data_IF_806118286441
#
_entry.id   IF_806118286441
#
_cell.length_a   1.000
_cell.length_b   1.000
_cell.length_c   1.000
_cell.angle_alpha   90.00
_cell.angle_beta   90.00
_cell.angle_gamma   90.00
#
_symmetry.space_group_name_H-M   'P 1'
#
loop_
_entity.id
_entity.type
_entity.pdbx_description
1 polymer ?
#
# COMPACT_ATOMS: atom_id res chain seq x y z
N UNK A 1 28.50 29.88 -8.77
CA UNK A 1 28.15 29.34 -7.47
C UNK A 1 26.86 28.96 -7.44
N UNK A 2 26.03 27.68 -7.32
CA UNK A 2 26.84 26.42 -7.30
C UNK A 2 25.76 25.57 -8.10
N UNK A 3 26.24 24.53 -8.93
CA UNK A 3 25.20 23.49 -9.27
C UNK A 3 24.80 22.61 -8.48
N UNK A 4 24.73 22.73 -7.34
CA UNK A 4 24.60 21.14 -6.57
C UNK A 4 23.62 20.22 -7.75
N UNK A 5 24.00 19.17 -7.41
CA UNK A 5 23.58 18.20 -8.71
C UNK A 5 21.81 17.92 -8.00
N UNK A 6 21.22 18.06 -9.31
CA UNK A 6 19.57 17.38 -9.36
C UNK A 6 19.47 16.11 -9.24
N UNK A 7 20.07 15.41 -8.13
CA UNK A 7 20.31 14.02 -8.04
C UNK A 7 20.66 13.56 -6.74
N UNK A 8 20.96 14.72 -5.77
CA UNK A 8 21.22 14.48 -4.66
C UNK A 8 19.85 14.66 -3.55
N UNK A 9 19.33 13.73 -2.34
CA UNK A 9 18.72 14.08 -1.61
C UNK A 9 18.44 15.60 -1.02
N UNK A 10 17.43 16.52 -0.56
CA UNK A 10 17.93 17.74 -0.33
C UNK A 10 18.38 17.63 1.52
N UNK A 11 17.75 16.19 1.54
CA UNK A 11 18.51 16.06 3.46
C UNK A 11 19.24 14.88 3.35
N UNK A 12 20.05 14.53 4.35
CA UNK A 12 20.61 13.17 4.64
C UNK A 12 19.14 12.19 5.44
N UNK A 13 18.96 11.54 4.68
CA UNK A 13 18.25 10.10 4.39
C UNK A 13 18.79 9.61 5.86
N UNK A 14 17.80 8.99 7.08
CA UNK A 14 18.12 8.17 8.00
C UNK A 14 16.89 7.41 7.80
N UNK A 15 16.90 6.31 7.78
CA UNK A 15 16.60 5.03 7.95
C UNK A 15 15.27 5.21 9.18
N UNK A 16 14.17 4.83 9.23
CA UNK A 16 13.24 5.27 10.10
C UNK A 16 13.29 3.70 11.44
N UNK A 17 13.66 2.59 10.92
CA UNK A 17 14.15 1.19 11.29
C UNK A 17 15.56 1.55 11.92
N UNK A 18 16.59 1.93 11.67
CA UNK A 18 17.52 2.28 11.97
C UNK A 18 17.49 3.54 13.65
N UNK A 19 16.41 4.23 13.32
CA UNK A 19 16.11 5.50 14.55
C UNK A 19 15.34 4.07 15.36
N UNK A 20 14.65 3.56 14.95
CA UNK A 20 13.90 2.74 16.29
C UNK A 20 14.87 1.93 16.79
N UNK A 21 15.91 0.70 15.92
CA UNK A 21 16.71 0.14 16.37
C UNK A 21 17.41 0.59 17.76
N UNK A 22 18.02 2.15 17.09
CA UNK A 22 19.22 2.79 18.23
C UNK A 22 18.57 3.38 19.56
N UNK A 23 17.05 3.33 19.70
CA UNK A 23 16.33 2.83 21.30
C UNK A 23 15.90 4.31 21.38
N UNK A 24 15.93 4.96 20.49
CA UNK A 24 15.55 6.88 20.72
C UNK A 24 14.92 7.01 21.63
N UNK A 25 14.21 7.53 22.91
CA UNK A 25 13.44 8.14 24.19
C UNK A 25 12.31 8.76 23.28
N UNK A 26 12.69 9.78 22.02
CA UNK A 26 11.48 10.81 21.44
C UNK A 26 11.98 10.57 20.04
N UNK A 27 10.56 10.82 19.10
CA UNK A 27 10.68 11.04 17.78
C UNK A 27 11.34 12.03 17.98
N UNK A 28 12.03 12.22 16.63
CA UNK A 28 12.46 13.35 15.89
C UNK A 28 11.83 14.69 15.19
N UNK A 29 11.90 15.92 15.56
CA UNK A 29 11.18 16.92 15.11
C UNK A 29 9.98 16.75 13.79
N UNK A 30 11.29 16.44 12.65
CA UNK A 30 10.79 16.16 11.34
C UNK A 30 9.80 14.96 11.63
N UNK A 31 9.38 14.39 11.98
CA UNK A 31 7.86 13.00 12.23
C UNK A 31 7.46 13.56 12.98
N UNK A 32 7.09 14.81 13.44
CA UNK A 32 6.05 14.97 14.75
C UNK A 32 5.07 15.73 13.61
N UNK A 33 3.90 15.17 13.68
CA UNK A 33 2.35 15.73 12.85
C UNK A 33 2.26 16.94 13.76
N UNK A 34 2.10 17.73 12.79
CA UNK A 34 1.24 19.57 13.33
C UNK A 34 -0.18 18.45 14.02
N UNK A 35 -0.60 19.96 14.97
CA UNK A 35 -2.05 18.87 16.08
C UNK A 35 -3.18 18.76 15.28
N UNK A 36 -3.64 19.16 14.21
CA UNK A 36 -4.16 18.54 13.35
C UNK A 36 -4.20 17.42 12.25
N UNK A 37 -3.22 17.27 12.47
CA UNK A 37 -2.78 15.31 11.86
C UNK A 37 -1.99 14.24 12.33
N UNK A 38 -2.12 14.72 13.72
CA UNK A 38 -1.99 13.91 14.70
C UNK A 38 -2.96 12.59 15.10
N UNK A 39 -2.61 11.42 15.40
CA UNK A 39 -3.41 10.28 15.49
C UNK A 39 -4.13 10.75 16.34
N UNK A 40 -5.67 10.81 16.64
CA UNK A 40 -6.65 11.60 17.28
C UNK A 40 -6.32 10.87 18.32
N UNK A 41 -5.81 10.88 19.79
CA UNK A 41 -5.27 10.57 20.87
C UNK A 41 -6.59 10.76 22.01
N UNK A 42 -7.85 10.03 21.56
CA UNK A 42 -9.25 9.69 22.95
C UNK A 42 -9.90 8.18 22.40
N UNK A 43 -9.99 7.47 23.17
CA UNK A 43 -10.78 6.27 23.75
C UNK A 43 -12.18 6.72 23.95
N UNK A 44 -12.89 6.02 23.00
CA UNK A 44 -14.04 5.35 22.74
C UNK A 44 -14.22 4.66 21.71
N UNK A 45 -14.86 3.17 21.91
CA UNK A 45 -15.85 2.83 21.38
C UNK A 45 -17.11 4.17 20.62
N UNK A 46 -16.43 4.53 19.93
CA UNK A 46 -17.67 4.79 18.81
C UNK A 46 -18.04 3.65 18.11
N UNK A 47 -18.78 3.09 19.08
CA UNK A 47 -19.33 2.01 17.93
C UNK A 47 -20.80 2.69 17.47
N UNK A 48 -20.37 3.17 16.08
CA UNK A 48 -20.92 3.13 15.04
C UNK A 48 -21.22 1.60 14.97
N UNK A 49 -22.14 1.25 15.37
CA UNK A 49 -22.56 0.04 15.19
C UNK A 49 -22.71 0.18 13.30
N UNK A 50 -22.77 0.45 12.82
CA UNK A 50 -23.56 0.64 11.59
C UNK A 50 -22.13 1.02 10.00
N UNK A 51 -21.38 0.58 10.98
CA UNK A 51 -20.12 1.41 9.99
C UNK A 51 -18.94 -0.01 9.46
N UNK A 52 -19.24 -1.37 9.03
CA UNK A 52 -18.20 -2.20 8.59
C UNK A 52 -18.42 -2.35 7.48
N UNK A 53 -16.73 -2.39 6.64
CA UNK A 53 -16.50 -2.19 5.85
C UNK A 53 -16.67 -3.41 4.60
N UNK A 54 -17.47 -3.18 3.93
CA UNK A 54 -18.35 -4.22 3.12
C UNK A 54 -16.98 -5.61 2.59
N UNK A 55 -17.67 -6.65 2.64
CA UNK A 55 -16.85 -8.31 2.28
C UNK A 55 -17.81 -8.56 1.74
N UNK A 56 -16.99 -8.58 0.63
CA UNK A 56 -17.25 -9.34 -1.20
C UNK A 56 -16.76 -10.78 -1.03
N UNK A 57 -17.77 -11.50 -1.23
CA UNK A 57 -17.61 -13.34 -1.48
C UNK A 57 -17.05 -13.40 -2.89
N UNK A 58 -16.08 -13.77 -3.69
CA UNK A 58 -15.71 -13.93 -4.82
C UNK A 58 -16.00 -15.45 -5.38
N UNK A 59 -16.16 -16.54 -4.16
CA UNK A 59 -16.65 -17.97 -4.57
C UNK A 59 -17.98 -17.78 -5.34
N UNK A 60 -18.87 -17.17 -5.19
CA UNK A 60 -19.82 -16.72 -5.65
C UNK A 60 -20.07 -15.80 -7.22
N UNK A 61 -18.84 -15.75 -7.52
CA UNK A 61 -18.28 -15.45 -9.01
C UNK A 61 -18.36 -16.53 -9.86
N UNK A 62 -19.45 -17.27 -10.38
CA UNK A 62 -19.24 -18.52 -10.58
C UNK A 62 -19.99 -18.12 -12.33
N UNK A 63 -20.05 -19.06 -13.18
CA UNK A 63 -20.79 -18.96 -14.30
C UNK A 63 -21.96 -18.96 -14.40
N UNK A 64 -22.48 -19.07 -13.49
CA UNK A 64 -24.01 -18.90 -13.19
C UNK A 64 -24.83 -17.25 -12.88
N UNK A 65 -25.30 -16.64 -13.69
CA UNK A 65 -25.76 -15.20 -14.28
C UNK A 65 -25.98 -14.73 -13.08
N UNK A 66 -26.97 -14.95 -12.46
CA UNK A 66 -27.47 -14.46 -11.02
C UNK A 66 -26.86 -13.89 -9.97
N UNK A 67 -26.07 -15.27 -10.02
CA UNK A 67 -24.97 -15.06 -8.37
C UNK A 67 -23.15 -13.83 -9.36
N UNK A 68 -23.59 -14.60 -10.16
CA UNK A 68 -22.15 -13.17 -11.25
C UNK A 68 -22.79 -11.55 -10.73
N UNK A 69 -24.34 -11.29 -11.12
CA UNK A 69 -24.83 -10.21 -11.05
C UNK A 69 -24.94 -9.59 -9.45
N UNK A 70 -24.94 -10.66 -8.79
CA UNK A 70 -25.16 -10.28 -7.20
C UNK A 70 -24.10 -9.87 -6.69
N UNK A 71 -22.97 -10.03 -7.25
CA UNK A 71 -21.33 -10.06 -7.05
C UNK A 71 -20.99 -9.01 -7.24
N UNK A 72 -21.45 -8.34 -8.54
CA UNK A 72 -21.22 -7.40 -9.39
C UNK A 72 -21.79 -6.02 -9.05
N UNK A 73 -23.31 -6.11 -8.20
CA UNK A 73 -24.17 -5.09 -7.78
C UNK A 73 -23.77 -4.97 -6.31
N UNK A 74 -23.12 -5.76 -5.63
CA UNK A 74 -22.31 -5.23 -4.52
C UNK A 74 -21.15 -4.93 -4.30
N UNK A 75 -19.98 -4.84 -5.22
CA UNK A 75 -19.46 -4.19 -5.82
C UNK A 75 -19.27 -2.95 -6.44
N UNK A 76 -20.45 -2.80 -6.84
CA UNK A 76 -20.41 -1.32 -7.35
C UNK A 76 -21.31 -0.45 -6.43
N UNK A 77 -21.94 -1.06 -5.16
CA UNK A 77 -22.71 -0.43 -3.83
C UNK A 77 -21.41 0.09 -2.98
N UNK A 78 -20.46 -1.23 -2.77
CA UNK A 78 -18.87 -1.34 -1.96
C UNK A 78 -18.23 0.70 -2.65
N UNK A 79 -18.35 0.31 -4.09
CA UNK A 79 -17.23 1.58 -4.97
C UNK A 79 -18.01 2.80 -4.42
N UNK A 80 -19.31 3.17 -4.81
CA UNK A 80 -20.26 4.31 -4.72
C UNK A 80 -20.18 4.74 -3.07
N UNK A 81 -20.60 3.57 -2.68
CA UNK A 81 -20.70 4.03 -1.07
C UNK A 81 -19.94 4.48 -0.19
N UNK A 82 -18.69 3.59 -0.52
CA UNK A 82 -17.09 3.26 0.60
C UNK A 82 -16.21 3.61 -0.03
N UNK A 83 -15.87 3.14 -1.68
CA UNK A 83 -14.62 3.32 -2.09
C UNK A 83 -13.57 2.54 -1.86
N UNK A 84 -14.03 1.56 -0.87
CA UNK A 84 -13.38 0.43 0.11
C UNK A 84 -14.08 -0.76 0.41
N UNK A 85 -13.06 -2.00 0.16
CA UNK A 85 -14.05 -3.38 0.67
C UNK A 85 -13.24 -4.14 1.22
N UNK A 86 -13.51 -5.05 1.19
CA UNK A 86 -12.42 -6.54 1.69
C UNK A 86 -13.21 -7.64 0.62
N UNK A 87 -12.19 -8.11 0.28
CA UNK A 87 -12.82 -9.52 -0.76
C UNK A 87 -12.09 -10.63 -0.38
N UNK A 88 -12.89 -11.45 -0.07
CA UNK A 88 -13.07 -12.88 0.29
C UNK A 88 -12.89 -13.92 -1.10
N UNK A 89 -12.34 -15.17 -0.96
CA UNK A 89 -12.42 -16.12 -1.41
C UNK A 89 -12.15 -15.67 -3.39
N UNK A 90 -11.10 -14.81 -2.77
CA UNK A 90 -10.65 -14.43 -4.74
C UNK A 90 -9.67 -14.51 -5.13
N UNK A 91 -9.43 -16.21 -5.53
CA UNK A 91 -8.97 -16.98 -5.95
C UNK A 91 -7.20 -17.14 -6.28
N UNK A 92 -6.65 -15.90 -5.19
CA UNK A 92 -5.20 -15.56 -4.99
C UNK A 92 -5.17 -17.18 -3.75
N UNK A 93 -3.84 -17.46 -3.54
CA UNK A 93 -3.22 -18.66 -3.38
C UNK A 93 -2.38 -18.04 -2.00
N UNK A 94 -3.11 -18.93 -0.71
CA UNK A 94 -3.07 -18.73 0.81
C UNK A 94 -1.29 -19.10 0.93
N UNK A 95 -1.15 -19.95 0.37
CA UNK A 95 0.73 -20.03 0.27
C UNK A 95 1.64 -19.06 -0.77
N UNK A 96 0.73 -18.64 -1.67
CA UNK A 96 1.36 -17.40 -2.31
C UNK A 96 1.62 -16.14 -1.39
N UNK A 97 0.59 -15.70 -0.78
CA UNK A 97 0.38 -14.71 0.11
C UNK A 97 1.51 -14.97 1.29
N UNK A 98 1.29 -16.28 1.88
CA UNK A 98 2.36 -16.70 2.84
C UNK A 98 3.69 -16.52 3.04
N UNK A 99 4.28 -16.73 1.88
CA UNK A 99 5.38 -16.67 1.29
C UNK A 99 5.58 -15.01 1.18
N UNK A 100 5.08 -14.27 0.45
CA UNK A 100 5.08 -12.93 -0.17
C UNK A 100 5.38 -12.44 1.84
N UNK A 101 4.71 -12.84 2.53
CA UNK A 101 4.86 -12.23 3.58
C UNK A 101 6.47 -12.86 4.53
N UNK A 102 6.37 -13.63 4.31
CA UNK A 102 8.10 -14.13 4.77
C UNK A 102 8.84 -13.41 4.04
N UNK A 103 9.36 -13.44 2.41
CA UNK A 103 10.35 -13.21 1.89
C UNK A 103 10.17 -11.73 2.26
N UNK A 104 9.82 -10.90 2.10
CA UNK A 104 9.43 -9.75 2.20
C UNK A 104 9.86 -9.09 3.92
N UNK A 105 9.39 -10.09 5.05
CA UNK A 105 9.80 -9.62 6.24
C UNK A 105 11.49 -10.70 6.23
N UNK A 106 12.06 -11.17 5.67
CA UNK A 106 12.92 -11.89 5.81
C UNK A 106 14.02 -10.75 4.64
N UNK A 107 14.08 -10.06 3.83
CA UNK A 107 14.43 -8.68 3.25
C UNK A 107 14.45 -7.68 4.28
N UNK A 108 13.57 -7.12 5.25
CA UNK A 108 13.73 -6.37 6.03
C UNK A 108 14.34 -6.40 6.94
N UNK A 109 14.39 -7.60 7.85
CA UNK A 109 15.62 -8.12 9.02
C UNK A 109 17.30 -7.94 8.33
N UNK A 110 16.96 -8.45 7.15
CA UNK A 110 18.97 -7.96 6.37
C UNK A 110 19.03 -7.01 7.25
N UNK A 111 20.65 -6.85 7.54
CA UNK A 111 21.29 -5.97 7.40
C UNK A 111 21.06 -4.65 6.82
N UNK A 112 21.24 -3.47 7.27
CA UNK A 112 20.95 -2.11 6.90
C UNK A 112 21.85 -1.84 5.42
N UNK A 113 23.08 -2.10 5.58
CA UNK A 113 23.75 -1.79 4.10
C UNK A 113 23.05 -2.77 3.01
N UNK A 114 22.52 -4.08 3.58
CA UNK A 114 21.62 -4.93 2.04
C UNK A 114 20.93 -3.91 1.49
N UNK A 115 20.28 -3.81 2.28
CA UNK A 115 18.83 -2.43 2.00
C UNK A 115 19.14 -1.66 1.47
N UNK A 116 20.20 -0.56 1.84
CA UNK A 116 20.80 0.22 1.63
C UNK A 116 21.27 0.23 -0.08
N UNK A 117 21.91 -0.87 -0.13
CA UNK A 117 22.25 -1.24 -1.78
C UNK A 117 21.43 -0.89 -2.89
N UNK A 118 19.59 -1.10 -2.54
CA UNK A 118 18.86 -0.63 -3.59
C UNK A 118 18.13 0.37 -3.18
N UNK A 119 18.68 1.28 -2.33
CA UNK A 119 17.90 2.41 -2.52
C UNK A 119 17.63 3.17 -3.31
N UNK A 120 16.32 4.25 -3.06
CA UNK A 120 15.59 5.40 -4.04
C UNK A 120 16.61 6.48 -4.32
N UNK A 121 16.19 7.32 -4.74
CA UNK A 121 16.83 8.40 -5.14
C UNK A 121 15.57 9.57 -5.48
N UNK A 122 16.22 10.77 -5.40
CA UNK A 122 15.11 11.99 -5.39
C UNK A 122 14.54 11.84 -7.09
N UNK A 123 15.42 11.15 -7.78
CA UNK A 123 14.38 11.08 -9.32
C UNK A 123 13.70 9.67 -9.36
N UNK A 124 13.86 8.68 -8.94
CA UNK A 124 13.19 7.57 -8.53
C UNK A 124 13.29 6.71 -7.68
N UNK A 125 11.26 6.85 -7.63
CA UNK A 125 10.76 5.96 -6.21
C UNK A 125 11.25 4.16 -6.19
N UNK A 126 11.56 3.74 -7.16
CA UNK A 126 11.73 2.51 -7.41
C UNK A 126 13.13 2.02 -6.53
N UNK A 127 12.97 1.01 -5.53
CA UNK A 127 13.91 0.61 -4.22
C UNK A 127 13.49 0.93 -3.14
N UNK A 128 14.47 0.76 -2.31
CA UNK A 128 14.18 0.96 -0.64
C UNK A 128 14.16 2.56 -0.75
N UNK A 129 13.03 3.29 0.61
CA UNK A 129 12.76 4.48 0.83
C UNK A 129 12.31 4.29 1.84
N UNK A 130 12.46 6.09 2.90
CA UNK A 130 12.45 6.36 3.65
C UNK A 130 11.39 7.32 3.88
N UNK A 131 11.71 8.14 3.01
CA UNK A 131 11.15 9.60 2.40
C UNK A 131 10.64 9.57 1.30
N UNK A 132 9.24 10.35 1.95
CA UNK A 132 8.37 10.43 0.34
C UNK A 132 8.66 11.81 0.05
N UNK A 133 9.24 12.49 -1.21
CA UNK A 133 9.07 13.87 -1.74
C UNK A 133 10.07 14.35 -1.73
N UNK A 134 10.52 15.38 -2.09
CA UNK A 134 11.66 16.30 -2.18
C UNK A 134 12.03 17.60 -1.37
N UNK A 135 10.57 17.87 -0.84
CA UNK A 135 10.66 18.97 -0.07
C UNK A 135 11.49 19.42 1.21
N UNK A 136 12.77 20.15 1.28
CA UNK A 136 13.23 20.25 2.50
C UNK A 136 12.33 20.99 3.76
N UNK A 137 12.85 20.25 4.78
CA UNK A 137 12.02 20.62 5.76
C UNK A 137 10.68 19.81 6.48
N UNK A 138 9.85 19.20 5.20
CA UNK A 138 8.85 18.43 5.26
C UNK A 138 8.65 17.57 6.17
N UNK A 139 7.49 17.31 6.94
CA UNK A 139 6.86 16.41 7.70
C UNK A 139 7.43 15.18 7.31
N UNK A 140 7.80 14.37 7.75
CA UNK A 140 7.75 12.75 7.14
C UNK A 140 6.99 12.07 7.45
N UNK A 141 6.56 10.91 7.90
CA UNK A 141 6.21 9.71 7.61
C UNK A 141 7.13 8.38 8.79
N UNK A 142 6.76 7.86 9.56
CA UNK A 142 7.69 6.56 10.76
C UNK A 142 6.92 5.84 9.61
N UNK A 143 8.26 5.60 8.65
CA UNK A 143 7.92 4.12 8.12
C UNK A 143 9.07 3.83 7.15
N UNK A 144 9.45 2.73 6.81
CA UNK A 144 10.46 2.62 5.98
C UNK A 144 9.20 1.91 5.05
N UNK A 145 9.88 1.71 3.52
CA UNK A 145 9.12 0.88 2.16
C UNK A 145 9.73 0.47 0.98
N UNK A 146 9.98 -0.08 0.11
CA UNK A 146 10.36 -0.81 -0.62
C UNK A 146 9.23 -0.07 -1.76
N UNK A 147 9.59 0.22 -3.00
CA UNK A 147 9.10 0.10 -4.43
C UNK A 147 9.60 -0.40 -5.52
N UNK A 148 8.36 -1.17 -6.15
CA UNK A 148 8.63 -2.25 -7.59
C UNK A 148 7.94 -1.67 -9.03
N UNK A 149 8.16 -1.88 -9.68
CA UNK A 149 7.46 -1.87 -10.97
C UNK A 149 7.52 -2.78 -11.68
N UNK A 150 6.17 -3.81 -11.32
CA UNK A 150 5.80 -5.19 -11.57
C UNK A 150 5.38 -5.36 -13.15
N UNK A 151 4.73 -4.43 -13.82
CA UNK A 151 4.05 -4.79 -14.92
C UNK A 151 4.21 -3.42 -16.04
N UNK A 152 4.36 -3.05 -17.10
CA UNK A 152 4.98 -3.99 -17.96
C UNK A 152 6.25 -4.45 -17.61
N UNK A 153 6.52 -5.55 -18.24
CA UNK A 153 8.31 -5.91 -18.11
C UNK A 153 9.01 -5.00 -18.13
N UNK A 154 8.97 -4.47 -19.55
CA UNK A 154 10.36 -3.71 -19.97
C UNK A 154 10.31 -2.62 -18.73
N UNK A 155 9.53 -2.30 -18.10
CA UNK A 155 9.55 -1.21 -16.91
C UNK A 155 10.16 -1.78 -15.53
N UNK A 156 10.47 -3.15 -15.58
CA UNK A 156 11.25 -3.34 -14.09
C UNK A 156 12.93 -2.72 -14.45
N UNK A 157 12.88 -2.47 -13.58
CA UNK A 157 14.30 -2.33 -12.92
C UNK A 157 15.27 -3.12 -12.49
N UNK A 158 15.48 -3.88 -12.41
CA UNK A 158 16.26 -5.38 -12.52
C UNK A 158 17.16 -5.04 -11.50
N UNK A 159 18.01 -3.82 -11.40
CA UNK A 159 19.02 -3.74 -10.65
C UNK A 159 18.58 -2.87 -8.82
N UNK A 160 17.07 -2.52 -8.97
CA UNK A 160 16.54 -2.30 -7.91
C UNK A 160 15.21 -3.65 -7.78
N UNK A 161 15.59 -5.07 -8.02
CA UNK A 161 15.26 -5.93 -7.33
C UNK A 161 16.08 -6.61 -6.71
N UNK A 162 15.60 -7.17 -4.89
CA UNK A 162 16.62 -7.63 -4.50
C UNK A 162 16.79 -8.77 -4.87
N UNK A 163 17.98 -9.52 -3.90
CA UNK A 163 18.83 -10.79 -4.72
C UNK A 163 18.45 -11.38 -3.40
N UNK A 164 18.24 -10.87 -2.17
CA UNK A 164 18.15 -11.71 -1.15
C UNK A 164 16.91 -11.24 -0.26
N UNK A 165 16.00 -12.41 -0.04
CA UNK A 165 16.18 -13.72 -0.08
C UNK A 165 16.11 -13.89 -1.35
N UNK A 166 16.82 -14.97 -1.58
CA UNK A 166 17.31 -15.77 -3.09
C UNK A 166 15.87 -15.89 -4.02
N UNK A 167 14.73 -16.52 -2.88
CA UNK A 167 13.13 -16.47 -3.43
C UNK A 167 12.56 -15.20 -3.54
N UNK A 168 12.74 -14.22 -3.06
CA UNK A 168 11.89 -13.23 -2.58
C UNK A 168 11.24 -12.54 -4.52
N UNK A 169 12.71 -12.57 -5.62
CA UNK A 169 11.72 -12.16 -7.22
C UNK A 169 10.76 -13.58 -7.46
N UNK A 170 11.17 -14.35 -7.52
CA UNK A 170 10.16 -15.26 -8.01
C UNK A 170 8.91 -15.54 -6.94
N UNK A 171 9.06 -15.33 -5.48
CA UNK A 171 7.77 -15.12 -4.75
C UNK A 171 6.94 -13.63 -5.27
N UNK A 172 7.26 -13.04 -5.45
CA UNK A 172 7.04 -11.23 -5.69
C UNK A 172 6.14 -11.65 -7.21
N UNK A 173 6.84 -12.06 -8.17
CA UNK A 173 6.23 -12.46 -9.88
C UNK A 173 5.27 -13.12 -9.46
N UNK A 174 5.40 -14.36 -8.91
CA UNK A 174 4.11 -15.70 -8.36
C UNK A 174 2.98 -14.50 -8.16
N UNK A 175 3.22 -13.73 -6.89
CA UNK A 175 2.35 -13.28 -6.52
C UNK A 175 1.56 -12.29 -7.10
N UNK A 176 2.12 -11.27 -7.96
CA UNK A 176 1.61 -10.20 -8.84
C UNK A 176 1.33 -11.10 -9.95
N UNK A 177 1.36 -12.31 -10.44
CA UNK A 177 0.72 -12.80 -11.83
C UNK A 177 -0.95 -12.78 -10.80
N UNK A 178 -0.72 -13.72 -9.71
CA UNK A 178 -2.46 -13.70 -8.92
C UNK A 178 -3.29 -12.72 -9.04
N UNK A 179 -2.62 -11.44 -8.50
CA UNK A 179 -2.93 -9.99 -8.33
C UNK A 179 -3.65 -9.41 -9.38
N UNK A 180 -2.49 -9.86 -10.41
CA UNK A 180 -2.90 -9.45 -11.65
C UNK A 180 -4.84 -10.31 -12.66
N UNK A 181 -4.59 -11.22 -12.26
CA UNK A 181 -5.66 -11.27 -12.50
C UNK A 181 -7.39 -11.29 -11.66
N UNK A 182 -6.70 -10.76 -10.60
CA UNK A 182 -7.92 -10.61 -9.25
C UNK A 182 -7.96 -9.04 -9.95
N UNK A 183 -7.16 -8.36 -10.34
CA UNK A 183 -7.80 -6.75 -10.56
C UNK A 183 -8.12 -7.12 -12.23
N UNK A 184 -8.04 -8.02 -12.97
CA UNK A 184 -8.89 -8.00 -14.23
C UNK A 184 -10.32 -8.51 -13.50
N UNK A 185 -10.73 -9.38 -12.79
CA UNK A 185 -12.20 -9.75 -12.61
C UNK A 185 -12.59 -8.45 -11.84
N UNK A 186 -12.26 -7.62 -10.70
CA UNK A 186 -12.71 -6.75 -10.03
C UNK A 186 -12.89 -5.54 -11.51
N UNK A 187 -11.84 -5.23 -12.36
CA UNK A 187 -11.94 -4.34 -13.57
C UNK A 187 -13.30 -4.28 -14.41
N UNK A 188 -13.70 -5.56 -14.83
CA UNK A 188 -14.60 -6.20 -15.76
C UNK A 188 -15.59 -5.87 -14.79
N UNK A 189 -16.10 -6.39 -13.38
CA UNK A 189 -17.15 -6.02 -12.59
C UNK A 189 -17.21 -4.99 -12.31
N UNK A 190 -16.32 -3.71 -12.31
CA UNK A 190 -16.63 -2.81 -11.64
C UNK A 190 -17.09 -1.88 -13.52
N UNK A 191 -16.66 -2.29 -14.60
CA UNK A 191 -16.86 -1.29 -15.69
C UNK A 191 -18.32 -1.86 -15.79
N UNK A 192 -19.06 -3.46 -15.37
CA UNK A 192 -20.12 -3.62 -16.04
C UNK A 192 -21.25 -2.78 -14.79
N UNK A 193 -20.75 -2.20 -13.84
CA UNK A 193 -21.41 -1.72 -12.67
C UNK A 193 -21.67 -0.19 -13.27
N UNK A 194 -20.80 -0.05 -14.29
CA UNK A 194 -21.01 1.62 -14.56
C UNK A 194 -22.11 1.36 -16.13
N UNK A 195 -21.98 0.60 -16.26
CA UNK A 195 -23.17 0.33 -17.44
C UNK A 195 -22.39 -0.04 -19.09
N UNK A 196 -20.62 0.24 -18.66
CA UNK A 196 -19.77 -0.08 -19.55
C UNK A 196 -19.49 -0.96 -20.31
N UNK A 197 -18.70 -0.86 -20.85
CA UNK A 197 -17.81 -2.33 -21.59
C UNK A 197 -17.01 -3.20 -20.60
N UNK A 198 -17.41 -4.28 -20.71
CA UNK A 198 -16.67 -4.86 -19.54
C UNK A 198 -14.78 -4.74 -19.95
N UNK A 199 -14.41 -4.54 -20.37
CA UNK A 199 -12.84 -4.07 -20.75
C UNK A 199 -12.32 -2.63 -21.02
N UNK A 200 -13.56 -1.87 -20.19
CA UNK A 200 -13.20 0.05 -20.70
C UNK A 200 -12.19 0.01 -19.42
N UNK A 201 -13.05 -0.28 -18.15
CA UNK A 201 -11.51 -0.37 -17.24
C UNK A 201 -10.16 -0.07 -17.32
N UNK A 202 -10.24 -2.00 -17.76
CA UNK A 202 -8.54 -2.36 -17.82
C UNK A 202 -7.91 -1.98 -18.78
N UNK A 203 -8.91 -1.27 -20.06
CA UNK A 203 -8.20 -0.49 -21.10
C UNK A 203 -7.95 1.17 -20.73
N UNK A 204 -8.57 1.57 -19.64
CA UNK A 204 -8.51 3.01 -19.69
C UNK A 204 -7.11 3.00 -18.34
N UNK A 205 -6.86 2.28 -17.55
CA UNK A 205 -6.03 2.21 -16.86
C UNK A 205 -4.49 1.39 -17.27
N UNK A 206 -4.59 0.50 -17.99
CA UNK A 206 -4.01 -0.42 -18.98
C UNK A 206 -3.15 0.51 -19.97
N UNK A 207 -3.94 0.68 -20.92
CA UNK A 207 -3.52 1.08 -22.76
C UNK A 207 -3.72 -0.07 -23.06
N UNK A 208 -3.27 -0.14 -24.03
CA UNK A 208 -3.01 -1.36 -25.19
C UNK A 208 -2.15 -1.88 -24.97
N UNK A 209 -1.60 -2.30 -24.09
CA UNK A 209 -0.02 -2.86 -23.54
C UNK A 209 -0.60 -3.89 -22.55
N UNK A 210 -1.83 -3.21 -22.26
CA UNK A 210 -2.27 -4.43 -20.60
C UNK A 210 -2.41 -3.92 -19.02
N UNK A 211 -1.99 -4.45 -18.09
CA UNK A 211 -2.14 -3.79 -16.68
C UNK A 211 -0.41 -3.19 -16.89
N UNK A 212 -0.59 -2.19 -16.20
CA UNK A 212 0.57 -1.61 -15.25
C UNK A 212 0.25 -1.83 -13.72
N UNK A 213 1.48 -2.33 -12.71
CA UNK A 213 1.20 -2.32 -11.75
C UNK A 213 2.48 -2.00 -11.27
N UNK A 214 2.46 -1.70 -9.66
CA UNK A 214 3.76 -1.42 -8.81
C UNK A 214 3.48 -1.81 -7.55
N UNK A 215 4.58 -2.49 -7.10
CA UNK A 215 4.19 -3.32 -5.59
C UNK A 215 4.78 -1.89 -4.85
N UNK A 216 4.26 -2.07 -3.28
CA UNK A 216 4.88 -1.39 -2.43
C UNK A 216 4.63 -1.69 -1.17
N UNK A 217 5.75 -2.17 -0.87
CA UNK A 217 6.16 -3.00 0.67
C UNK A 217 6.32 -1.87 1.84
N UNK A 218 5.71 -1.72 2.57
CA UNK A 218 5.46 -0.66 3.84
C UNK A 218 5.95 -1.42 5.10
N UNK A 219 7.33 -0.88 5.60
CA UNK A 219 7.69 -1.61 7.11
C UNK A 219 7.47 -0.09 7.77
N UNK A 220 6.50 -0.31 9.01
CA UNK A 220 6.40 0.05 10.27
C UNK A 220 7.60 0.28 11.56
N UNK A 221 8.45 0.64 11.78
CA UNK A 221 9.42 0.37 12.94
C UNK A 221 8.62 0.67 14.29
N UNK A 222 9.08 -0.09 15.68
CA UNK A 222 8.40 0.33 16.90
C UNK A 222 8.18 2.01 17.00
N UNK A 223 7.22 2.64 17.14
CA UNK A 223 7.81 4.26 17.55
C UNK A 223 7.77 4.60 19.32
N UNK A 224 8.35 5.44 19.55
CA UNK A 224 8.27 5.70 20.74
C UNK A 224 7.27 6.57 21.46
N UNK A 225 6.69 7.85 20.19
CA UNK A 225 5.70 8.22 20.92
C UNK A 225 4.54 8.40 19.29
N UNK A 226 4.13 7.33 19.29
CA UNK A 226 2.59 7.13 18.44
C UNK A 226 1.91 8.06 18.32
N UNK A 227 1.76 9.07 19.00
CA UNK A 227 0.34 9.75 19.20
C UNK A 227 0.68 11.00 18.65
N UNK A 228 2.52 11.35 18.32
CA UNK A 228 2.82 12.67 16.96
C UNK A 228 3.09 12.27 16.11
N UNK A 229 3.27 11.35 15.66
CA UNK A 229 3.33 10.71 14.11
C UNK A 229 2.72 9.51 13.54
N UNK A 230 2.96 9.51 12.29
CA UNK A 230 2.02 8.41 11.47
C UNK A 230 2.96 7.86 10.61
N UNK A 231 2.23 6.22 10.94
CA UNK A 231 3.44 5.57 9.27
C UNK A 231 2.96 5.72 7.83
N UNK A 232 2.10 6.37 7.88
CA UNK A 232 1.64 6.78 6.42
C UNK A 232 0.59 7.96 6.31
N UNK A 233 1.22 8.97 5.89
CA UNK A 233 0.41 10.30 5.67
C UNK A 233 -1.16 10.10 5.18
N UNK A 234 -2.33 10.47 5.74
CA UNK A 234 -3.58 10.66 4.96
C UNK A 234 -3.16 11.30 3.32
N UNK A 235 -3.76 10.05 2.49
CA UNK A 235 -3.66 10.48 1.05
C UNK A 235 -4.82 9.76 0.54
N UNK A 236 -5.34 9.63 -0.49
CA UNK A 236 -5.68 8.99 -1.56
C UNK A 236 -4.92 8.49 -2.43
N UNK A 237 -5.19 7.45 -2.74
CA UNK A 237 -4.30 6.31 -3.77
C UNK A 237 -4.35 6.88 -5.37
N UNK A 238 -3.32 6.76 -6.05
CA UNK A 238 -3.19 6.99 -7.43
C UNK A 238 -3.43 6.21 -8.19
N UNK A 239 -4.00 6.21 -9.18
CA UNK A 239 -4.13 5.11 -10.39
C UNK A 239 -5.72 4.36 -10.01
N UNK A 240 -5.75 2.86 -10.69
CA UNK A 240 -6.94 2.32 -10.77
C UNK A 240 -7.87 1.81 -9.62
N UNK A 241 -7.06 0.91 -9.20
CA UNK A 241 -7.22 0.06 -7.71
C UNK A 241 -6.10 -0.28 -6.87
N UNK A 242 -6.36 -0.54 -5.72
CA UNK A 242 -5.08 -0.83 -4.77
C UNK A 242 -5.66 -2.24 -4.19
N UNK A 243 -4.94 -3.20 -4.14
CA UNK A 243 -5.07 -5.04 -3.58
C UNK A 243 -4.00 -4.82 -2.49
N UNK A 244 -4.71 -4.36 -1.41
CA UNK A 244 -3.70 -4.07 0.15
C UNK A 244 -3.68 -5.60 0.85
N UNK A 245 -2.42 -6.21 1.21
CA UNK A 245 -2.64 -7.21 1.95
C UNK A 245 -2.08 -7.06 3.15
N UNK A 246 -2.49 -7.36 4.35
CA UNK A 246 -2.03 -7.10 5.92
C UNK A 246 -0.98 -8.01 6.39
N UNK A 247 0.40 -7.57 5.86
CA UNK A 247 1.18 -8.32 6.50
C UNK A 247 1.32 -8.77 8.10
N UNK A 248 0.87 -7.95 9.02
CA UNK A 248 0.73 -7.62 10.54
C UNK A 248 -0.38 -6.93 10.94
N UNK A 249 -0.89 -7.08 11.96
CA UNK A 249 -1.91 -6.21 12.61
C UNK A 249 -1.43 -4.98 12.58
N UNK A 250 -2.55 -3.58 12.03
CA UNK A 250 -2.02 -2.55 12.69
C UNK A 250 -2.28 -1.46 11.71
N UNK A 251 -3.70 -1.91 10.56
CA UNK A 251 -3.57 -0.86 9.33
C UNK A 251 -5.28 -0.11 9.86
N UNK A 252 -5.42 1.48 9.47
CA UNK A 252 -6.46 2.10 9.58
C UNK A 252 -7.13 2.55 8.44
N UNK A 253 -8.43 3.04 7.97
CA UNK A 253 -8.81 3.10 7.15
C UNK A 253 -9.85 4.57 7.49
N UNK A 254 -9.96 5.62 6.74
CA UNK A 254 -10.80 6.21 6.86
C UNK A 254 -12.22 6.65 5.48
N UNK A 255 -13.25 6.85 6.38
CA UNK A 255 -14.25 7.17 5.38
C UNK A 255 -14.56 8.64 5.03
N UNK A 256 -14.13 9.00 3.37
CA UNK A 256 -14.39 10.66 3.51
C UNK A 256 -16.13 10.52 3.02
N UNK A 257 -16.51 11.39 4.07
CA UNK A 257 -18.05 11.85 3.46
C UNK A 257 -17.56 13.19 3.40
N UNK A 258 -18.79 14.36 2.20
CA UNK A 258 -18.19 15.54 1.84
C UNK A 258 -18.46 16.13 3.34
N UNK A 259 -17.81 17.25 3.90
CA UNK A 259 -17.15 18.18 4.84
C UNK A 259 -16.66 17.55 5.84
N UNK A 260 -16.48 16.23 6.12
CA UNK A 260 -16.50 15.71 7.80
C UNK A 260 -15.49 14.02 7.33
N UNK A 261 -13.85 14.46 8.02
CA UNK A 261 -13.27 12.84 8.30
C UNK A 261 -14.10 12.13 9.06
N UNK A 262 -14.82 10.71 8.69
CA UNK A 262 -14.91 10.18 9.76
C UNK A 262 -13.60 9.21 9.84
N UNK A 263 -12.22 8.91 10.80
CA UNK A 263 -11.18 7.98 11.01
C UNK A 263 -12.06 7.06 11.81
N UNK A 264 -11.81 5.61 11.23
CA UNK A 264 -12.11 4.51 12.12
C UNK A 264 -10.54 4.03 12.70
N UNK A 265 -11.00 3.86 14.03
CA UNK A 265 -9.56 3.75 14.89
C UNK A 265 -9.58 2.16 15.33
N UNK A 266 -8.90 1.65 14.74
CA UNK A 266 -8.73 0.02 15.65
C UNK A 266 -7.46 -0.34 15.35
N UNK A 267 -6.81 -0.26 16.68
CA UNK A 267 -5.64 -0.85 17.52
C UNK A 267 -5.70 -2.25 17.71
N UNK A 268 -4.59 -2.99 18.27
CA UNK A 268 -3.64 -3.00 18.65
C UNK A 268 -2.49 -2.93 17.48
N UNK A 269 -1.54 -2.33 18.07
CA UNK A 269 0.19 -2.24 17.37
C UNK A 269 0.28 -2.93 18.69
N UNK A 270 1.52 -4.64 18.21
CA UNK A 270 2.12 -5.37 18.44
C UNK A 270 3.03 -5.53 17.24
#
# INVERSE_FOLDING_TARGET
>A
MATMSDHCWPEPIVPVQTLSNSGVPTVPQQYIKPPSERPCGSITSMNCPDLSIPIIDLACFSDIPEHRKAVMEAIGDACKNWGFFQVVNHGVSIDSVKRMREAWREFFDLPMEEKKFYANSPVTYEGYGSRLGVEKGATLDWSDYYYLNLLPNDMKNLEKWPEMPRHLRDVTEKYASELKNLSEVLLKAMSSTLGLDEDYLHLAFGGSNGISASLRVNYYPKCPEPELTLGLSSHSDPGGISLLTKMSRGHRYAKGTHGSRCSQSRAPLL
#
